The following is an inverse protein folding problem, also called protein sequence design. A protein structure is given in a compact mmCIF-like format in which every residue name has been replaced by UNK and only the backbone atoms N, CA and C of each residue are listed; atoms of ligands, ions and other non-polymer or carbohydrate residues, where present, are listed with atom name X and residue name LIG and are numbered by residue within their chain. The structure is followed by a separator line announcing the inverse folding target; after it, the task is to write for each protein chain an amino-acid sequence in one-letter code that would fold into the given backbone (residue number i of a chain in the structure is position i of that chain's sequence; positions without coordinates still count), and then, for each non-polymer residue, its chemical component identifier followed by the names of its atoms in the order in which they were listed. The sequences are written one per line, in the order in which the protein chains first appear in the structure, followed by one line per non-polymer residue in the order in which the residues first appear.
data_IF_608177564336
#
_entry.id   IF_608177564336
#
_cell.length_a   1.000
_cell.length_b   1.000
_cell.length_c   1.000
_cell.angle_alpha   90.00
_cell.angle_beta   90.00
_cell.angle_gamma   90.00
#
_symmetry.space_group_name_H-M   'P 1'
#
loop_
_entity.id
_entity.type
_entity.pdbx_description
1 polymer ?
#
# COMPACT_ATOMS: atom_id res chain seq x y z
N UNK A 1 -4.78 55.01 40.10
CA UNK A 1 -3.59 55.29 39.21
C UNK A 1 -2.54 53.96 39.33
N UNK A 2 -2.07 52.72 38.11
CA UNK A 2 -1.14 52.72 38.21
C UNK A 2 -0.36 52.24 36.82
N UNK A 3 0.94 52.85 37.09
CA UNK A 3 1.55 53.65 36.35
C UNK A 3 2.33 52.86 35.23
N UNK A 4 2.37 52.17 34.19
CA UNK A 4 2.87 51.25 32.92
C UNK A 4 4.43 52.63 33.20
N UNK A 5 5.10 51.52 32.93
CA UNK A 5 6.52 51.56 32.36
C UNK A 5 6.87 50.63 31.32
N UNK A 6 7.27 51.49 29.91
CA UNK A 6 7.73 51.13 28.61
C UNK A 6 9.20 51.55 28.80
N UNK A 7 9.86 50.24 29.27
CA UNK A 7 11.41 50.44 28.57
C UNK A 7 12.12 49.16 27.98
N UNK A 8 11.61 48.86 26.99
CA UNK A 8 12.96 47.87 26.01
C UNK A 8 13.70 48.45 25.76
N UNK A 9 15.30 48.44 25.86
CA UNK A 9 16.53 48.77 25.51
C UNK A 9 16.53 48.62 24.03
N UNK A 10 17.15 49.64 23.37
CA UNK A 10 17.62 49.19 22.10
C UNK A 10 18.71 48.09 21.57
N UNK A 11 19.42 47.75 22.67
CA UNK A 11 20.32 47.04 22.48
C UNK A 11 19.90 45.38 22.22
N UNK A 12 18.92 44.86 22.58
CA UNK A 12 18.33 43.09 22.69
C UNK A 12 17.84 43.39 21.67
N UNK A 13 17.59 44.25 20.73
CA UNK A 13 16.64 44.07 19.41
C UNK A 13 17.83 43.77 18.23
N UNK A 14 19.00 44.70 18.19
CA UNK A 14 20.55 44.22 17.47
C UNK A 14 20.69 42.80 17.47
N UNK A 15 20.68 42.49 18.88
CA UNK A 15 21.30 40.84 18.49
C UNK A 15 20.31 39.52 18.06
N UNK A 16 18.78 39.79 18.45
CA UNK A 16 18.09 39.18 17.51
C UNK A 16 17.90 39.36 16.27
N UNK A 17 17.85 40.47 15.85
CA UNK A 17 18.08 40.80 14.50
C UNK A 17 19.35 40.06 13.97
N UNK A 18 20.68 40.20 14.43
CA UNK A 18 22.22 39.82 13.60
C UNK A 18 21.83 38.17 13.61
N UNK A 19 20.82 37.48 15.14
CA UNK A 19 20.82 36.13 14.85
C UNK A 19 19.60 35.51 13.91
N UNK A 20 18.94 36.11 13.49
CA UNK A 20 17.97 35.96 12.20
C UNK A 20 18.19 36.25 11.33
N UNK A 21 18.84 37.24 11.05
CA UNK A 21 20.09 37.27 9.30
C UNK A 21 21.29 36.29 9.41
N UNK A 22 21.26 35.32 10.81
CA UNK A 22 22.35 34.38 10.79
C UNK A 22 22.06 33.25 10.16
N UNK A 23 20.54 33.18 10.47
CA UNK A 23 19.45 31.86 10.39
C UNK A 23 19.25 31.64 8.98
N UNK A 24 18.60 32.89 8.47
CA UNK A 24 18.60 33.27 7.36
C UNK A 24 19.47 32.50 5.81
N UNK A 25 20.85 33.05 6.63
CA UNK A 25 22.08 32.80 5.93
C UNK A 25 22.23 31.96 5.56
N UNK A 26 22.06 31.03 6.63
CA UNK A 26 22.62 29.30 6.35
C UNK A 26 21.17 28.97 5.86
N UNK A 27 19.86 28.90 5.85
CA UNK A 27 18.71 28.45 5.04
C UNK A 27 19.25 28.96 3.81
N UNK A 28 19.87 29.74 3.34
CA UNK A 28 19.77 30.18 2.34
C UNK A 28 21.46 29.09 1.51
N UNK A 29 22.41 29.06 2.40
CA UNK A 29 23.46 28.69 2.21
C UNK A 29 23.40 27.26 1.69
N UNK A 30 22.51 26.27 3.16
CA UNK A 30 21.70 25.29 3.07
C UNK A 30 20.88 25.09 1.36
N UNK A 31 20.25 25.77 1.17
CA UNK A 31 19.42 25.70 -0.16
C UNK A 31 20.56 25.86 -1.63
N UNK A 32 21.57 26.80 -1.41
CA UNK A 32 22.55 26.82 -2.05
C UNK A 32 23.27 25.55 -2.79
N UNK A 33 23.97 25.05 -1.86
CA UNK A 33 24.58 23.45 -1.40
C UNK A 33 23.85 22.54 -1.74
N UNK A 34 22.40 22.14 -1.80
CA UNK A 34 21.65 21.29 -2.49
C UNK A 34 21.39 21.57 -4.38
N UNK A 35 21.80 22.81 -4.65
CA UNK A 35 21.72 22.95 -6.00
C UNK A 35 22.92 22.12 -7.16
N UNK A 36 23.90 21.49 -6.07
CA UNK A 36 24.88 21.11 -6.70
C UNK A 36 25.17 19.71 -6.90
N UNK A 37 23.98 18.89 -6.67
CA UNK A 37 24.45 17.42 -6.44
C UNK A 37 23.55 16.50 -7.56
N UNK A 38 24.44 16.08 -8.45
CA UNK A 38 23.48 15.35 -9.38
C UNK A 38 22.47 14.24 -8.99
N UNK A 39 21.23 15.07 -9.77
CA UNK A 39 19.91 14.43 -9.65
C UNK A 39 19.48 12.64 -9.88
N UNK A 40 19.64 12.28 -8.61
CA UNK A 40 18.58 11.44 -8.05
C UNK A 40 17.60 12.04 -8.12
N UNK A 41 16.73 12.40 -9.25
CA UNK A 41 15.09 13.35 -8.52
C UNK A 41 14.54 12.36 -8.97
N UNK A 42 13.96 12.08 -7.17
CA UNK A 42 12.50 10.82 -7.47
C UNK A 42 11.89 12.40 -8.54
N UNK A 43 11.30 11.60 -9.59
CA UNK A 43 10.41 12.26 -10.37
C UNK A 43 9.58 13.31 -9.50
N UNK A 44 9.51 14.62 -9.04
CA UNK A 44 8.37 15.31 -8.87
C UNK A 44 7.38 14.94 -9.45
N UNK A 45 6.19 14.85 -8.55
CA UNK A 45 4.64 14.14 -9.59
C UNK A 45 4.66 15.64 -9.91
N UNK A 46 3.71 15.80 -11.62
CA UNK A 46 3.32 17.46 -12.09
C UNK A 46 2.14 17.68 -10.91
N UNK A 47 2.16 18.59 -10.24
CA UNK A 47 1.29 19.18 -9.29
C UNK A 47 0.81 20.62 -10.08
N UNK A 48 0.72 21.05 -11.16
CA UNK A 48 0.31 21.68 -11.87
C UNK A 48 -0.90 22.67 -11.25
N UNK A 49 -1.80 21.49 -11.16
CA UNK A 49 -3.61 21.90 -10.72
C UNK A 49 -3.62 21.63 -9.24
N UNK A 50 -2.86 21.92 -8.31
CA UNK A 50 -3.30 21.83 -6.65
C UNK A 50 -2.51 22.97 -6.43
N UNK A 51 -3.96 23.83 -5.70
CA UNK A 51 -3.54 24.94 -5.42
C UNK A 51 -2.46 24.92 -3.84
N UNK A 52 -2.23 24.04 -3.26
CA UNK A 52 -0.97 23.81 -2.30
C UNK A 52 0.07 22.71 -2.61
N UNK A 53 1.18 22.98 -2.95
CA UNK A 53 2.42 21.80 -3.24
C UNK A 53 2.82 20.77 -2.14
N UNK A 54 2.48 21.69 -1.36
CA UNK A 54 2.38 20.66 0.24
C UNK A 54 1.19 19.41 0.61
N UNK A 55 0.34 19.47 -0.15
CA UNK A 55 -0.97 18.65 -0.41
C UNK A 55 -0.51 17.75 -1.37
N UNK A 56 -0.23 18.01 -2.60
CA UNK A 56 0.19 17.36 -3.47
C UNK A 56 1.22 16.00 -2.93
N UNK A 57 2.11 16.46 -2.65
CA UNK A 57 3.18 15.51 -1.87
C UNK A 57 2.64 14.53 -0.36
N UNK A 58 1.45 14.23 -0.37
CA UNK A 58 0.81 13.41 0.34
C UNK A 58 0.44 12.82 -0.04
N UNK A 59 0.57 11.33 1.00
CA UNK A 59 0.25 10.01 0.43
C UNK A 59 -1.54 10.40 0.97
N UNK A 60 -2.44 10.15 0.06
CA UNK A 60 -3.52 10.38 0.48
C UNK A 60 -4.10 9.12 0.99
N UNK A 61 -3.41 8.14 0.41
CA UNK A 61 -3.93 6.60 0.45
C UNK A 61 -3.28 6.24 2.38
N UNK A 62 -2.62 6.83 2.66
CA UNK A 62 -2.52 6.68 4.26
C UNK A 62 -3.12 6.98 5.05
N UNK A 63 -4.62 7.55 5.19
CA UNK A 63 -5.59 7.83 6.00
C UNK A 63 -6.44 6.13 6.48
N UNK A 64 -6.16 5.49 5.09
CA UNK A 64 -7.00 3.88 5.58
C UNK A 64 -6.33 3.13 7.05
N UNK A 65 -6.75 2.32 6.99
CA UNK A 65 -6.68 1.40 8.09
C UNK A 65 -6.33 -0.06 7.74
N UNK A 66 -5.70 -0.84 9.00
CA UNK A 66 -5.64 -2.22 9.16
C UNK A 66 -6.41 -2.79 9.55
N UNK A 67 -7.50 -4.10 8.82
CA UNK A 67 -8.37 -4.30 9.44
C UNK A 67 -8.85 -5.98 8.78
N UNK A 68 -9.84 -6.72 9.49
CA UNK A 68 -10.62 -7.61 8.38
C UNK A 68 -11.59 -7.31 7.06
N UNK A 69 -11.48 -8.36 6.29
CA UNK A 69 -12.36 -8.22 5.26
C UNK A 69 -13.83 -7.44 4.98
N UNK A 70 -14.41 -6.81 4.84
CA UNK A 70 -15.58 -6.47 4.49
C UNK A 70 -16.45 -8.15 4.25
N UNK A 71 -16.21 -8.54 3.25
CA UNK A 71 -16.53 -9.43 2.76
C UNK A 71 -16.09 -10.88 3.51
N UNK A 72 -16.32 -11.88 4.24
CA UNK A 72 -15.53 -12.83 4.92
C UNK A 72 -14.96 -13.65 4.06
N UNK A 73 -13.74 -14.12 3.92
CA UNK A 73 -12.56 -15.01 3.42
C UNK A 73 -12.03 -15.83 4.28
N UNK A 74 -12.57 -17.12 4.17
CA UNK A 74 -11.90 -18.05 4.96
C UNK A 74 -10.68 -18.79 4.66
N UNK A 75 -9.42 -19.51 5.49
CA UNK A 75 -8.67 -19.60 5.54
C UNK A 75 -9.01 -21.40 5.75
N UNK A 76 -8.25 -22.24 5.02
CA UNK A 76 -8.54 -23.77 4.52
C UNK A 76 -7.29 -23.96 4.52
N UNK A 77 -7.57 -25.22 4.98
CA UNK A 77 -5.51 -25.84 4.09
C UNK A 77 -5.75 -25.91 2.78
N UNK A 78 -6.65 -25.59 1.78
CA UNK A 78 -6.43 -26.27 0.34
C UNK A 78 -6.66 -24.87 -0.32
N UNK A 79 -6.75 -23.70 0.37
CA UNK A 79 -6.65 -22.78 -0.49
C UNK A 79 -5.33 -21.59 0.75
N UNK A 80 -4.93 -21.98 1.24
CA UNK A 80 -4.10 -21.22 2.30
C UNK A 80 -2.68 -20.91 1.87
N UNK A 81 -2.43 -21.34 0.40
CA UNK A 81 -1.30 -20.68 -0.57
C UNK A 81 -1.41 -19.31 -0.91
N UNK A 82 -3.28 -19.13 -0.86
CA UNK A 82 -3.48 -17.86 -1.23
C UNK A 82 -3.32 -16.73 -0.57
N UNK A 83 -3.71 -17.31 0.66
CA UNK A 83 -3.57 -15.95 1.63
C UNK A 83 -2.18 -16.00 2.30
N UNK A 84 -1.01 -16.89 2.39
CA UNK A 84 0.29 -16.90 2.62
C UNK A 84 1.29 -15.84 1.42
N UNK A 85 0.54 -16.31 0.23
CA UNK A 85 0.63 -15.32 -1.26
C UNK A 85 0.84 -13.96 -0.68
N UNK A 86 -0.53 -13.63 -0.24
CA UNK A 86 -1.56 -12.15 -0.06
C UNK A 86 -0.53 -11.64 0.90
N UNK A 87 0.13 -12.22 2.56
CA UNK A 87 0.70 -12.02 3.14
C UNK A 87 2.13 -11.38 3.29
N UNK A 88 3.13 -12.35 1.85
CA UNK A 88 3.97 -11.92 1.17
C UNK A 88 4.33 -10.94 0.85
N UNK A 89 3.15 -10.65 -0.57
CA UNK A 89 2.84 -9.00 -1.09
C UNK A 89 2.76 -8.29 0.14
N UNK A 90 1.68 -8.24 0.61
CA UNK A 90 1.34 -7.38 1.83
C UNK A 90 2.40 -6.66 2.38
N UNK A 91 2.98 -7.67 3.01
CA UNK A 91 4.37 -7.37 4.03
C UNK A 91 6.12 -6.56 3.15
N UNK A 92 6.15 -7.18 1.94
CA UNK A 92 7.34 -6.85 1.07
C UNK A 92 7.77 -5.28 1.70
N UNK A 93 6.80 -4.58 1.40
CA UNK A 93 7.36 -2.93 2.28
C UNK A 93 6.25 -2.40 2.78
N UNK A 94 5.49 -2.75 3.91
CA UNK A 94 5.13 -2.70 4.77
C UNK A 94 5.89 -1.88 6.16
N UNK A 95 5.53 -0.82 6.14
CA UNK A 95 5.98 0.08 7.40
C UNK A 95 5.22 1.16 7.64
N UNK A 96 4.45 1.21 9.05
CA UNK A 96 4.36 0.54 10.22
C UNK A 96 3.11 -0.49 10.23
N UNK A 97 2.78 -0.47 8.91
CA UNK A 97 1.33 -1.48 8.79
C UNK A 97 1.91 -2.86 8.93
N UNK A 98 1.24 -4.38 9.60
CA UNK A 98 1.52 -5.42 9.50
C UNK A 98 0.22 -6.00 8.94
N UNK A 99 0.41 -7.24 8.57
CA UNK A 99 -0.36 -7.93 7.81
C UNK A 99 -0.01 -9.08 8.29
N UNK A 100 -1.25 -10.01 8.53
CA UNK A 100 -1.08 -11.34 8.80
C UNK A 100 -2.57 -12.31 9.64
N UNK A 101 -2.59 -13.48 10.11
CA UNK A 101 -3.72 -14.31 10.32
C UNK A 101 -4.14 -13.44 11.60
N UNK A 102 -5.75 -13.47 11.78
CA UNK A 102 -6.44 -12.94 12.89
C UNK A 102 -7.45 -14.18 13.22
N UNK A 103 -8.01 -14.42 14.07
CA UNK A 103 -9.26 -14.53 14.30
C UNK A 103 -10.15 -13.94 13.83
N UNK A 104 -11.40 -14.34 13.43
CA UNK A 104 -11.99 -13.84 12.65
C UNK A 104 -13.29 -13.47 13.37
N UNK A 105 -13.98 -12.24 13.35
CA UNK A 105 -15.10 -11.38 14.44
C UNK A 105 -14.29 -11.37 15.81
N UNK A 106 -12.82 -11.57 15.63
CA UNK A 106 -12.38 -10.59 16.59
C UNK A 106 -11.54 -9.59 16.73
N UNK A 107 -12.14 -8.26 17.06
CA UNK A 107 -11.51 -7.09 16.33
C UNK A 107 -10.42 -6.70 17.06
N UNK A 108 -9.98 -7.68 17.64
CA UNK A 108 -8.54 -6.63 18.48
C UNK A 108 -7.39 -7.07 16.97
N UNK A 109 -7.76 -7.45 16.02
CA UNK A 109 -6.85 -7.74 14.90
C UNK A 109 -5.41 -8.34 15.33
N UNK A 110 -5.72 -9.53 16.24
CA UNK A 110 -3.91 -9.57 17.26
C UNK A 110 -4.01 -10.75 16.03
N UNK A 111 -1.88 -10.45 15.60
CA UNK A 111 -1.97 -11.28 14.30
C UNK A 111 -1.59 -12.58 15.47
N UNK A 112 -1.62 -13.92 14.80
CA UNK A 112 -1.62 -15.00 15.59
C UNK A 112 -0.50 -15.49 14.29
N UNK A 113 0.67 -16.42 15.11
CA UNK A 113 1.25 -17.01 14.16
C UNK A 113 0.77 -18.99 13.77
N UNK A 114 0.26 -18.86 12.61
CA UNK A 114 -0.23 -20.07 12.25
C UNK A 114 0.74 -21.23 12.36
N UNK A 115 1.22 -21.36 13.76
CA UNK A 115 2.48 -22.52 13.78
C UNK A 115 1.90 -23.91 13.11
N UNK A 116 2.56 -25.47 13.56
CA UNK A 116 2.20 -26.27 12.91
C UNK A 116 1.05 -26.95 14.08
N UNK A 117 0.43 -26.87 15.31
CA UNK A 117 -0.37 -27.18 15.96
C UNK A 117 -1.68 -26.48 15.31
N UNK A 118 -1.62 -24.93 14.96
CA UNK A 118 -2.77 -24.28 14.44
C UNK A 118 -3.37 -25.31 13.44
N UNK A 119 -2.30 -25.47 12.45
CA UNK A 119 -2.54 -26.05 11.19
C UNK A 119 -3.37 -27.38 11.70
N UNK A 120 -3.80 -28.11 12.96
CA UNK A 120 -4.28 -28.91 13.66
C UNK A 120 -6.10 -28.39 13.65
N UNK A 121 -6.25 -27.06 14.04
CA UNK A 121 -7.23 -26.54 14.02
C UNK A 121 -7.96 -26.24 12.75
N UNK A 122 -7.27 -25.71 11.96
CA UNK A 122 -6.88 -25.86 10.21
C UNK A 122 -7.89 -27.03 9.54
N UNK A 123 -7.42 -27.98 10.11
CA UNK A 123 -7.86 -29.16 9.69
C UNK A 123 -9.14 -29.39 10.45
N UNK A 124 -9.72 -28.96 11.13
CA UNK A 124 -10.75 -29.45 12.08
C UNK A 124 -12.29 -28.88 10.74
N UNK A 125 -12.70 -27.34 11.22
CA UNK A 125 -13.82 -26.65 10.76
C UNK A 125 -13.44 -25.71 9.56
N UNK A 126 -12.19 -25.68 9.45
CA UNK A 126 -12.26 -24.56 8.14
C UNK A 126 -12.66 -22.96 8.90
N UNK A 127 -11.89 -22.24 8.70
CA UNK A 127 -13.02 -20.47 8.55
C UNK A 127 -12.97 -19.94 9.84
N UNK A 128 -11.74 -20.48 10.68
CA UNK A 128 -11.73 -19.99 11.48
C UNK A 128 -10.60 -18.54 11.65
N UNK A 129 -9.64 -18.36 10.73
CA UNK A 129 -9.22 -17.56 10.56
C UNK A 129 -9.37 -16.62 9.24
N UNK A 130 -9.08 -15.61 9.19
CA UNK A 130 -8.90 -14.61 7.81
C UNK A 130 -7.36 -14.06 7.90
N UNK A 131 -7.10 -13.31 6.92
CA UNK A 131 -6.14 -11.51 6.45
C UNK A 131 -6.55 -10.48 7.02
N UNK A 132 -5.07 -10.04 7.97
CA UNK A 132 -5.66 -8.44 7.48
C UNK A 132 -5.52 -7.82 6.26
N UNK A 133 -6.31 -6.88 5.99
CA UNK A 133 -6.52 -6.15 4.89
C UNK A 133 -6.18 -4.71 5.24
N UNK A 134 -5.48 -3.63 3.55
CA UNK A 134 -5.74 -2.33 3.98
C UNK A 134 -7.10 -1.93 3.55
N UNK A 135 -7.76 -1.35 4.35
CA UNK A 135 -9.44 -0.36 4.33
C UNK A 135 -9.15 0.98 4.01
N UNK A 136 -9.43 0.91 2.38
CA UNK A 136 -9.55 2.67 1.97
C UNK A 136 -10.53 3.09 1.40
N UNK A 137 -11.50 4.06 1.28
CA UNK A 137 -12.62 4.24 0.87
C UNK A 137 -13.86 3.82 0.34
N UNK A 138 -13.57 2.68 1.65
CA UNK A 138 -15.03 1.67 1.19
C UNK A 138 -14.12 0.83 0.53
N UNK A 139 -13.33 0.28 -0.03
CA UNK A 139 -12.96 -1.01 -0.74
C UNK A 139 -11.48 -1.45 0.23
N UNK A 140 -11.33 -2.51 -0.18
CA UNK A 140 -10.35 -3.80 0.47
C UNK A 140 -9.15 -3.48 -0.13
N UNK A 141 -7.94 -3.35 -0.06
CA UNK A 141 -6.91 -3.97 -0.62
C UNK A 141 -6.14 -4.86 0.60
N UNK A 142 -5.19 -6.13 -0.41
CA UNK A 142 -4.41 -6.68 0.20
C UNK A 142 -3.39 -6.43 1.18
N UNK A 143 -2.65 -5.34 0.61
CA UNK A 143 -1.87 -4.58 1.76
C UNK A 143 -1.58 -3.15 1.18
N UNK A 144 -0.66 -2.54 2.00
CA UNK A 144 -0.51 -1.17 2.01
C UNK A 144 0.97 -0.85 1.95
N UNK A 145 1.86 -0.14 1.07
CA UNK A 145 3.00 0.22 1.56
C UNK A 145 2.71 1.73 1.74
N UNK A 146 2.90 2.09 2.76
CA UNK A 146 3.00 3.28 3.47
C UNK A 146 4.36 4.07 2.61
N UNK A 147 5.50 3.64 2.67
CA UNK A 147 6.52 4.35 2.30
C UNK A 147 6.56 4.81 0.32
N UNK A 148 5.74 4.04 -0.01
CA UNK A 148 5.34 4.00 -1.40
C UNK A 148 4.41 4.26 -1.69
N UNK A 149 3.41 5.29 -1.04
CA UNK A 149 1.95 5.32 -0.84
C UNK A 149 1.26 4.56 -2.38
N UNK A 150 0.91 3.36 -2.08
CA UNK A 150 0.74 2.03 -2.65
C UNK A 150 -0.23 0.89 -2.32
N UNK A 151 -1.12 0.58 -2.41
CA UNK A 151 -1.84 -0.11 -1.96
C UNK A 151 -1.86 -1.54 -3.00
N UNK A 152 -1.93 -2.79 -2.47
CA UNK A 152 -1.45 -3.58 -3.47
C UNK A 152 -2.82 -4.90 -3.52
N UNK A 153 -2.98 -5.30 -4.78
CA UNK A 153 -3.79 -6.78 -5.11
C UNK A 153 -3.27 -7.80 -5.68
N UNK A 154 -3.69 -9.31 -4.78
CA UNK A 154 -2.72 -10.35 -4.93
C UNK A 154 -3.83 -11.32 -5.80
N UNK A 155 -3.36 -12.21 -7.05
CA UNK A 155 -3.75 -12.93 -7.38
C UNK A 155 -3.00 -14.35 -7.64
N UNK A 156 -3.52 -14.98 -6.31
CA UNK A 156 -2.61 -16.25 -6.25
C UNK A 156 -3.00 -17.81 -6.81
N UNK A 157 -1.92 -18.47 -7.09
CA UNK A 157 -2.77 -19.95 -7.66
C UNK A 157 -3.53 -19.92 -8.69
N UNK A 158 -3.10 -18.98 -9.84
CA UNK A 158 -4.27 -19.67 -10.82
C UNK A 158 -3.88 -19.84 -12.13
N UNK A 159 -2.44 -20.63 -11.54
CA UNK A 159 -2.48 -21.23 -13.23
C UNK A 159 -3.14 -22.23 -13.25
N UNK A 160 -3.23 -23.06 -12.66
CA UNK A 160 -4.68 -23.95 -12.72
C UNK A 160 -5.47 -23.78 -13.61
N UNK A 161 -6.57 -22.71 -14.12
CA UNK A 161 -7.22 -22.33 -14.79
C UNK A 161 -6.98 -22.06 -16.15
N UNK A 162 -5.49 -22.26 -16.51
CA UNK A 162 -4.93 -22.17 -17.73
C UNK A 162 -4.25 -23.20 -18.52
N UNK A 163 -4.15 -23.75 -19.57
CA UNK A 163 -3.32 -25.44 -20.14
C UNK A 163 -2.11 -24.29 -20.24
N UNK A 164 -1.11 -25.65 -20.64
CA UNK A 164 0.38 -25.08 -21.35
C UNK A 164 0.51 -24.22 -22.63
N UNK A 165 -0.32 -24.08 -22.88
CA UNK A 165 -0.59 -22.76 -24.39
C UNK A 165 -0.99 -21.56 -23.84
N UNK A 166 -1.32 -21.55 -22.34
CA UNK A 166 -1.71 -20.15 -22.38
C UNK A 166 -3.96 -20.23 -22.22
N UNK A 167 -4.10 -21.32 -22.67
CA UNK A 167 -5.70 -21.08 -23.01
C UNK A 167 -6.33 -21.47 -22.09
N UNK A 168 -8.07 -20.99 -21.69
CA UNK A 168 -8.67 -21.47 -20.80
C UNK A 168 -8.82 -23.13 -20.65
N UNK A 169 -8.21 -23.37 -19.61
CA UNK A 169 -8.46 -24.78 -19.07
C UNK A 169 -9.99 -25.11 -18.15
N UNK A 170 -10.43 -24.05 -17.88
CA UNK A 170 -11.44 -24.69 -17.62
C UNK A 170 -12.54 -23.02 -17.95
N UNK A 171 -13.97 -23.74 -18.40
CA UNK A 171 -15.10 -23.59 -19.03
C UNK A 171 -15.18 -21.87 -18.33
N UNK A 172 -14.80 -21.64 -17.43
CA UNK A 172 -15.33 -20.36 -16.40
C UNK A 172 -14.43 -19.74 -16.31
N UNK A 173 -12.76 -19.51 -16.67
CA UNK A 173 -11.41 -18.74 -16.78
C UNK A 173 -11.58 -17.33 -17.38
N UNK A 174 -12.82 -17.67 -18.27
CA UNK A 174 -12.52 -15.94 -18.97
C UNK A 174 -13.90 -15.38 -18.05
N UNK A 175 -14.53 -16.09 -17.41
CA UNK A 175 -15.45 -15.38 -16.54
C UNK A 175 -14.51 -14.98 -15.21
N UNK A 176 -13.70 -15.61 -14.76
CA UNK A 176 -12.40 -15.25 -13.79
C UNK A 176 -12.07 -13.90 -13.99
N UNK A 177 -11.13 -13.76 -15.36
CA UNK A 177 -10.50 -13.34 -15.93
C UNK A 177 -10.99 -12.04 -16.24
N UNK A 178 -12.08 -12.28 -16.00
CA UNK A 178 -12.62 -10.57 -16.09
C UNK A 178 -13.22 -9.82 -15.03
N UNK A 179 -13.82 -10.77 -14.54
CA UNK A 179 -14.22 -10.25 -13.22
C UNK A 179 -12.74 -10.14 -12.22
N UNK A 180 -11.65 -10.05 -12.90
CA UNK A 180 -10.34 -9.15 -12.37
C UNK A 180 -10.10 -7.91 -12.79
N UNK A 181 -10.40 -7.85 -13.84
CA UNK A 181 -10.33 -6.52 -14.75
C UNK A 181 -11.34 -5.62 -14.26
N UNK A 182 -12.64 -5.91 -13.92
CA UNK A 182 -13.61 -5.24 -13.11
C UNK A 182 -13.45 -4.84 -11.73
N UNK A 183 -12.67 -5.80 -10.91
CA UNK A 183 -12.13 -5.33 -9.75
C UNK A 183 -10.94 -4.36 -9.68
N UNK A 184 -9.96 -4.27 -10.76
CA UNK A 184 -9.60 -3.27 -10.90
C UNK A 184 -9.50 -2.17 -11.21
N UNK A 185 -10.68 -2.05 -11.74
CA UNK A 185 -11.36 -0.79 -12.70
C UNK A 185 -12.36 0.00 -11.44
N UNK A 186 -13.11 -1.13 -10.34
CA UNK A 186 -13.67 -0.54 -8.91
C UNK A 186 -12.48 0.06 -7.66
N UNK A 187 -11.27 -0.87 -8.09
CA UNK A 187 -10.17 0.18 -7.03
C UNK A 187 -9.51 0.97 -7.33
N UNK A 188 -9.24 0.89 -9.05
CA UNK A 188 -8.48 2.36 -9.76
C UNK A 188 -9.88 3.62 -9.75
N UNK A 189 -11.17 3.58 -9.47
CA UNK A 189 -12.15 4.27 -9.27
C UNK A 189 -11.90 5.05 -7.56
N UNK A 190 -11.57 4.25 -6.71
CA UNK A 190 -11.15 4.55 -5.16
C UNK A 190 -9.96 5.27 -5.06
N UNK A 191 -8.86 5.30 -5.45
CA UNK A 191 -7.92 5.55 -5.50
C UNK A 191 -7.33 6.89 -6.53
N UNK A 192 -8.30 6.98 -7.30
CA UNK A 192 -8.16 8.32 -8.70
C UNK A 192 -8.10 9.33 -7.71
N UNK A 193 -8.66 9.45 -6.97
CA UNK A 193 -8.35 11.37 -5.96
C UNK A 193 -7.14 11.30 -5.05
N UNK A 194 -5.81 10.21 -4.76
CA UNK A 194 -5.15 9.94 -4.44
C UNK A 194 -3.83 9.88 -5.58
N UNK A 195 -4.18 10.12 -6.62
CA UNK A 195 -2.98 10.46 -7.75
C UNK A 195 -2.54 12.05 -7.07
N UNK A 196 -1.05 12.14 -8.09
CA UNK A 196 -0.46 11.36 -8.94
C UNK A 196 0.76 10.05 -7.87
N UNK A 197 0.54 10.58 -6.34
CA UNK A 197 1.08 9.90 -5.28
C UNK A 197 0.71 8.47 -5.13
N UNK A 198 -0.79 8.22 -5.15
CA UNK A 198 -1.05 7.22 -4.72
C UNK A 198 -1.03 6.43 -6.11
N UNK A 199 -0.98 4.97 -5.84
CA UNK A 199 -0.76 4.16 -7.04
C UNK A 199 -1.34 2.75 -6.43
N UNK A 200 -1.88 1.78 -7.34
CA UNK A 200 -2.27 0.73 -7.46
C UNK A 200 -1.45 -0.69 -7.85
N UNK A 201 -1.11 -1.35 -7.33
CA UNK A 201 -0.27 -2.94 -7.83
C UNK A 201 -0.85 -3.93 -7.48
N UNK A 202 -0.97 -4.90 -8.90
CA UNK A 202 -1.84 -5.89 -9.10
C UNK A 202 -0.39 -6.95 -9.20
N UNK A 203 -0.41 -7.44 -8.01
CA UNK A 203 0.81 -9.01 -8.26
C UNK A 203 0.52 -10.39 -8.18
N UNK A 204 0.40 -10.99 -9.63
CA UNK A 204 0.32 -12.38 -9.72
C UNK A 204 1.52 -13.17 -9.36
N UNK A 205 0.96 -14.75 -8.98
CA UNK A 205 2.16 -15.61 -8.80
C UNK A 205 2.56 -15.91 -9.68
N UNK A 206 1.40 -16.28 -10.50
CA UNK A 206 1.55 -17.16 -11.83
C UNK A 206 2.00 -16.34 -13.09
N UNK A 207 3.07 -17.14 -14.16
CA UNK A 207 3.29 -15.83 -15.03
C UNK A 207 1.76 -15.76 -15.99
N UNK A 208 1.59 -17.53 -16.42
CA UNK A 208 0.21 -17.11 -17.21
C UNK A 208 -1.04 -16.62 -16.65
N UNK A 209 -1.01 -16.79 -15.43
CA UNK A 209 -2.42 -15.72 -15.30
C UNK A 209 -1.87 -13.71 -15.05
N UNK A 210 -0.84 -13.59 -14.83
CA UNK A 210 -0.35 -12.14 -15.09
C UNK A 210 -0.48 -11.86 -16.69
N UNK A 211 0.17 -12.56 -17.53
CA UNK A 211 -0.55 -12.47 -18.82
C UNK A 211 -2.09 -12.04 -19.29
N UNK A 212 -2.55 -13.16 -18.56
CA UNK A 212 -4.38 -13.45 -18.89
C UNK A 212 -5.15 -11.86 -18.38
N UNK A 213 -4.14 -11.27 -17.01
CA UNK A 213 -4.81 -10.01 -16.66
C UNK A 213 -4.38 -8.98 -17.21
N UNK A 214 -3.06 -8.70 -17.95
CA UNK A 214 -2.66 -7.83 -18.58
C UNK A 214 -3.50 -7.68 -20.25
N UNK A 215 -3.57 -9.01 -20.73
CA UNK A 215 -4.65 -8.97 -21.76
C UNK A 215 -6.15 -8.66 -21.18
N UNK A 216 -6.77 -8.38 -20.41
CA UNK A 216 -7.73 -8.34 -20.41
C UNK A 216 -8.01 -6.97 -20.15
N UNK A 217 -6.80 -6.42 -19.97
CA UNK A 217 -6.79 -4.86 -20.05
C UNK A 217 -6.40 -4.02 -18.50
N UNK A 218 -5.79 -4.90 -17.66
CA UNK A 218 -5.13 -4.15 -16.55
C UNK A 218 -3.73 -3.68 -17.14
N UNK A 219 -3.35 -2.15 -16.47
CA UNK A 219 -2.73 -2.10 -17.55
C UNK A 219 -0.94 -2.96 -16.66
N UNK A 220 -0.02 -3.18 -17.41
CA UNK A 220 1.41 -3.38 -17.95
C UNK A 220 1.60 -2.57 -16.13
N UNK A 221 1.19 -1.34 -16.28
CA UNK A 221 2.14 -0.40 -15.29
C UNK A 221 1.94 -0.78 -13.92
N UNK A 222 0.46 -1.56 -14.00
CA UNK A 222 -0.14 -1.48 -12.73
C UNK A 222 0.20 -3.13 -12.33
N UNK A 223 0.23 -4.10 -13.02
CA UNK A 223 0.55 -5.47 -12.71
C UNK A 223 2.20 -5.53 -12.64
N UNK A 224 1.77 -7.02 -11.99
CA UNK A 224 3.68 -7.44 -11.71
C UNK A 224 3.44 -8.98 -11.59
N UNK A 225 4.10 -9.94 -12.34
CA UNK A 225 4.43 -11.03 -11.85
C UNK A 225 5.55 -10.66 -10.66
N UNK A 226 4.99 -11.62 -9.48
CA UNK A 226 5.99 -11.87 -7.99
C UNK A 226 5.11 -13.18 -7.89
N UNK A 227 6.77 -14.49 -8.07
CA UNK A 227 6.54 -15.72 -7.73
C UNK A 227 6.72 -15.54 -6.05
N UNK A 228 6.06 -16.40 -5.86
CA UNK A 228 5.55 -16.80 -4.48
C UNK A 228 7.16 -17.78 -3.91
N UNK A 229 7.66 -17.34 -2.64
CA UNK A 229 9.26 -17.61 -2.20
C UNK A 229 8.56 -18.68 -1.00
N UNK A 230 9.24 -19.93 -1.40
CA UNK A 230 8.84 -20.71 -0.03
C UNK A 230 9.79 -20.69 1.20
N UNK A 231 9.16 -20.45 1.93
CA UNK A 231 10.64 -20.45 3.32
C UNK A 231 10.26 -18.56 4.14
N UNK A 232 9.81 -17.94 3.12
CA UNK A 232 10.12 -16.53 3.76
C UNK A 232 8.69 -16.25 4.59
N UNK A 233 8.19 -16.60 5.56
CA UNK A 233 7.57 -15.81 6.55
C UNK A 233 8.30 -16.42 7.87
#
# INVERSE_FOLDING_TARGET
MVAIPIRWGLGKLAERAAAAMAAAAAANAAKEAVKDKPDTKAREADCSETPEATECNQCKLGSGIVGQPPTPRYVTQGNRINYDYQLQIANMYAAPERFGYVKRGDNSNSIVNLDLDAVKSIFGKGGEYTTLEWLFGGKSFDGFWRSRCTVVETKANFGHFFDEDGNDAKPFTRAVVASWFKSYMAQEEIIMPTKPQGKLEWHFMDMIAYRAGVEAGIPSTAARFTPYILGRI
#
